data_IF_060765736056
#
_entry.id   IF_060765736056
#
_cell.length_a   1.000
_cell.length_b   1.000
_cell.length_c   1.000
_cell.angle_alpha   90.00
_cell.angle_beta   90.00
_cell.angle_gamma   90.00
#
_symmetry.space_group_name_H-M   'P 1'
#
loop_
_entity.id
_entity.type
_entity.pdbx_description
1 polymer ?
#
# COMPACT_ATOMS: atom_id res chain seq x y z
N UNK A 1 7.34 -25.20 -21.79
CA UNK A 1 8.38 -24.98 -20.70
C UNK A 1 8.77 -24.18 -20.76
N UNK A 2 9.79 -23.30 -21.41
CA UNK A 2 10.42 -22.15 -22.23
C UNK A 2 9.41 -21.35 -22.34
N UNK A 3 8.11 -21.20 -22.41
CA UNK A 3 7.25 -19.77 -22.40
C UNK A 3 6.61 -19.25 -20.80
N UNK A 4 6.22 -20.65 -20.45
CA UNK A 4 6.64 -20.54 -19.16
C UNK A 4 7.46 -19.74 -18.27
N UNK A 5 9.18 -20.71 -18.34
CA UNK A 5 10.03 -19.95 -17.50
C UNK A 5 10.29 -18.47 -17.81
N UNK A 6 10.05 -18.12 -18.92
CA UNK A 6 10.18 -16.70 -19.51
C UNK A 6 9.02 -15.88 -18.85
N UNK A 7 7.94 -16.11 -19.06
CA UNK A 7 6.81 -15.49 -18.07
C UNK A 7 7.36 -15.41 -16.38
N UNK A 8 7.63 -16.58 -16.04
CA UNK A 8 7.87 -16.64 -14.59
C UNK A 8 9.32 -15.37 -14.51
N UNK A 9 9.92 -15.24 -15.19
CA UNK A 9 11.21 -14.52 -15.41
C UNK A 9 10.43 -12.53 -14.96
N UNK A 10 10.08 -12.36 -15.83
CA UNK A 10 9.39 -11.61 -16.32
C UNK A 10 8.07 -10.29 -15.47
N UNK A 11 7.77 -11.73 -14.76
CA UNK A 11 6.88 -11.51 -13.43
C UNK A 11 6.89 -11.89 -12.38
N UNK A 12 7.89 -12.64 -11.93
CA UNK A 12 8.52 -12.75 -10.36
C UNK A 12 9.42 -11.29 -10.12
N UNK A 13 9.80 -10.29 -10.58
CA UNK A 13 10.53 -9.50 -10.17
C UNK A 13 9.26 -8.36 -9.53
N UNK A 14 8.36 -8.29 -10.66
CA UNK A 14 6.78 -7.17 -9.97
C UNK A 14 6.60 -7.63 -9.10
N UNK A 15 6.38 -8.88 -8.64
CA UNK A 15 5.65 -9.78 -7.39
C UNK A 15 6.93 -9.20 -6.09
N UNK A 16 8.05 -9.83 -6.41
CA UNK A 16 9.09 -8.92 -5.55
C UNK A 16 8.91 -8.01 -4.96
N UNK A 17 9.25 -6.96 -5.91
CA UNK A 17 9.03 -5.32 -5.75
C UNK A 17 7.56 -5.27 -4.98
N UNK A 18 6.70 -5.84 -5.23
CA UNK A 18 5.39 -5.62 -4.47
C UNK A 18 5.26 -5.89 -3.64
N UNK A 19 5.58 -6.84 -2.84
CA UNK A 19 5.77 -7.51 -1.16
C UNK A 19 6.81 -6.57 -0.53
N UNK A 20 8.00 -6.20 -1.33
CA UNK A 20 8.99 -5.42 -0.52
C UNK A 20 8.64 -4.23 -0.58
N UNK A 21 7.61 -3.29 -1.41
CA UNK A 21 6.96 -2.38 -1.21
C UNK A 21 5.89 -2.02 -0.12
N UNK A 22 5.06 -2.97 0.14
CA UNK A 22 4.03 -3.54 1.01
C UNK A 22 4.78 -3.86 2.58
N UNK A 23 6.09 -4.48 2.44
CA UNK A 23 7.00 -4.06 3.99
C UNK A 23 7.24 -2.94 4.24
N UNK A 24 7.98 -2.26 3.21
CA UNK A 24 8.14 -0.59 3.51
C UNK A 24 7.13 0.14 3.65
N UNK A 25 6.03 0.14 3.31
CA UNK A 25 5.01 0.69 3.55
C UNK A 25 4.73 0.89 4.91
N UNK A 26 4.08 -0.64 5.28
CA UNK A 26 3.95 -1.18 6.54
C UNK A 26 4.96 -0.95 7.79
N UNK A 27 6.07 -0.54 7.44
CA UNK A 27 7.29 0.09 8.41
C UNK A 27 7.11 1.27 8.37
N UNK A 28 7.09 2.19 7.45
CA UNK A 28 6.92 3.53 7.33
C UNK A 28 5.57 4.10 8.31
N UNK A 29 4.49 3.06 8.10
CA UNK A 29 3.16 3.75 8.54
C UNK A 29 2.58 3.40 9.26
N UNK A 30 3.44 2.12 10.53
CA UNK A 30 3.73 1.41 11.55
C UNK A 30 2.32 0.59 11.19
N UNK A 31 1.61 0.34 10.24
CA UNK A 31 0.52 -0.84 10.02
C UNK A 31 0.54 -2.18 9.33
N UNK A 32 -0.01 -3.37 9.78
CA UNK A 32 -0.42 -3.97 8.76
C UNK A 32 -1.76 -4.33 7.63
N UNK A 33 -2.50 -3.23 8.25
CA UNK A 33 -3.72 -3.07 7.24
C UNK A 33 -3.52 -2.58 5.69
N UNK A 34 -3.73 -3.49 4.73
CA UNK A 34 -3.38 -3.93 3.83
C UNK A 34 -4.35 -2.82 2.83
N UNK A 35 -5.23 -2.36 3.22
CA UNK A 35 -6.44 -1.03 2.59
C UNK A 35 -5.27 0.18 3.00
N UNK A 36 -4.47 0.34 3.83
CA UNK A 36 -4.14 1.58 4.44
C UNK A 36 -2.48 1.44 3.78
N UNK A 37 -1.32 0.63 3.01
CA UNK A 37 -0.19 0.67 2.88
C UNK A 37 -0.04 1.57 1.75
N UNK A 38 -1.21 1.60 0.83
CA UNK A 38 -1.03 2.76 0.13
C UNK A 38 -1.05 4.32 0.01
N UNK A 39 -1.22 4.51 1.26
CA UNK A 39 -0.64 5.70 1.81
C UNK A 39 0.59 6.42 1.81
N UNK A 40 1.42 5.23 1.94
CA UNK A 40 3.12 5.43 2.07
C UNK A 40 3.85 5.74 0.69
N UNK A 41 2.30 5.60 -0.51
CA UNK A 41 2.59 6.86 -1.43
C UNK A 41 2.41 7.41 -2.73
N UNK A 42 2.98 8.07 -3.58
CA UNK A 42 1.79 9.30 -3.93
C UNK A 42 1.74 9.33 -5.56
N UNK A 43 1.20 10.23 -6.15
CA UNK A 43 0.65 10.51 -7.28
C UNK A 43 0.80 8.57 -8.24
N UNK A 44 1.41 8.56 -9.34
CA UNK A 44 1.38 7.19 -9.95
C UNK A 44 2.25 5.94 -9.56
N UNK A 45 2.88 6.23 -8.04
CA UNK A 45 3.45 5.43 -7.76
C UNK A 45 2.46 5.03 -6.83
N UNK A 46 1.35 5.40 -6.35
CA UNK A 46 0.51 5.29 -5.45
C UNK A 46 -0.38 4.31 -5.94
N UNK A 47 -0.86 4.93 -7.55
CA UNK A 47 -1.80 3.94 -8.39
C UNK A 47 -1.29 2.75 -9.14
N UNK A 48 0.15 2.76 -9.24
CA UNK A 48 1.06 1.21 -9.23
C UNK A 48 0.35 0.30 -8.27
N UNK A 49 1.09 1.16 -7.18
CA UNK A 49 0.78 0.20 -5.91
C UNK A 49 -0.71 -0.62 -5.95
N UNK A 50 -1.46 0.11 -5.94
CA UNK A 50 -2.98 -0.13 -5.67
C UNK A 50 -3.53 -1.42 -6.99
N UNK A 51 -2.93 -0.91 -7.92
CA UNK A 51 -3.13 -1.88 -9.55
C UNK A 51 -2.35 -2.91 -9.62
N UNK A 52 -1.18 -3.34 -9.01
CA UNK A 52 -0.60 -4.62 -8.53
C UNK A 52 -1.27 -5.12 -7.43
N UNK A 53 -1.45 -4.14 -6.05
CA UNK A 53 -2.14 -5.21 -4.69
C UNK A 53 -3.87 -5.85 -5.30
N UNK A 54 -4.03 -5.20 -6.42
CA UNK A 54 -5.81 -6.11 -7.06
C UNK A 54 -5.32 -7.26 -7.47
N UNK A 55 -4.13 -7.04 -8.42
CA UNK A 55 -4.11 -8.05 -9.75
C UNK A 55 -3.10 -8.97 -9.22
N UNK A 56 -2.08 -8.71 -8.11
CA UNK A 56 -1.63 -10.18 -7.24
C UNK A 56 -2.63 -10.85 -6.36
N UNK A 57 -3.21 -9.80 -5.46
CA UNK A 57 -4.34 -10.81 -4.52
C UNK A 57 -5.19 -11.84 -5.58
N UNK A 58 -5.63 -11.17 -7.03
CA UNK A 58 -6.48 -11.81 -7.38
C UNK A 58 -5.84 -13.25 -8.35
N UNK A 59 -5.09 -12.78 -8.89
CA UNK A 59 -4.00 -13.58 -9.84
C UNK A 59 -2.84 -14.74 -9.29
N UNK A 60 -2.99 -14.60 -7.61
CA UNK A 60 -1.87 -15.40 -7.07
C UNK A 60 -1.00 -16.14 -8.19
N UNK A 61 -1.90 -17.54 -8.36
CA UNK A 61 -1.56 -18.80 -8.79
C UNK A 61 -0.76 -18.17 -10.05
N UNK A 62 -1.37 -17.58 -11.23
CA UNK A 62 -0.73 -17.12 -12.69
C UNK A 62 0.98 -16.26 -12.43
N UNK A 63 0.61 -15.07 -11.15
CA UNK A 63 1.73 -14.20 -11.01
C UNK A 63 3.11 -15.47 -10.20
N UNK A 64 2.53 -16.65 -9.52
CA UNK A 64 3.72 -17.50 -9.44
C UNK A 64 3.80 -18.72 -10.42
N UNK A 65 3.77 -18.67 -11.47
CA UNK A 65 3.49 -19.65 -12.25
C UNK A 65 2.88 -21.30 -12.15
N UNK A 66 2.10 -21.10 -11.17
CA UNK A 66 1.52 -22.38 -10.75
C UNK A 66 0.73 -23.43 -11.41
N UNK A 67 0.64 -24.74 -11.33
CA UNK A 67 -0.11 -25.41 -11.79
C UNK A 67 0.01 -25.83 -13.28
N UNK A 68 -0.63 -26.13 -13.94
CA UNK A 68 -0.38 -26.11 -15.93
C UNK A 68 0.51 -25.32 -16.47
N UNK A 69 1.63 -25.42 -16.92
CA UNK A 69 2.33 -24.63 -17.83
C UNK A 69 1.83 -24.28 -18.93
N UNK A 70 1.09 -24.90 -19.82
CA UNK A 70 0.36 -24.60 -21.08
C UNK A 70 -0.86 -23.63 -20.24
N UNK A 71 -1.82 -23.98 -19.15
CA UNK A 71 -2.93 -23.06 -18.69
C UNK A 71 -1.91 -21.72 -18.19
N UNK A 72 -0.98 -21.48 -17.99
CA UNK A 72 -0.37 -20.13 -17.36
C UNK A 72 -0.20 -19.81 -18.34
N UNK A 73 0.51 -20.41 -19.44
CA UNK A 73 0.95 -19.19 -21.06
C UNK A 73 -0.22 -19.03 -21.74
N UNK A 74 -1.76 -19.88 -21.94
CA UNK A 74 -2.72 -19.28 -22.13
C UNK A 74 -3.59 -18.10 -21.65
N UNK A 75 -3.34 -18.42 -20.13
CA UNK A 75 -3.97 -17.47 -19.53
C UNK A 75 -3.56 -15.63 -19.91
N UNK A 76 -2.03 -16.15 -20.02
CA UNK A 76 -1.31 -14.50 -20.47
C UNK A 76 -2.35 -13.43 -21.55
N UNK A 77 -3.37 -14.23 -22.46
CA UNK A 77 -3.96 -13.72 -23.47
C UNK A 77 -5.67 -13.92 -23.17
N UNK A 78 -5.47 -14.12 -21.63
CA UNK A 78 -7.34 -14.17 -21.82
C UNK A 78 -7.76 -12.94 -20.79
N UNK A 79 -7.04 -12.05 -20.62
CA UNK A 79 -7.73 -10.61 -19.73
C UNK A 79 -6.67 -9.87 -20.51
N UNK A 80 -6.91 -8.16 -20.13
CA UNK A 80 -6.59 -7.20 -20.44
C UNK A 80 -5.51 -6.90 -19.36
N UNK A 81 -5.67 -7.23 -18.17
CA UNK A 81 -4.70 -6.79 -17.46
C UNK A 81 -3.18 -7.82 -17.18
N UNK A 82 -3.45 -9.28 -17.82
CA UNK A 82 -2.55 -10.07 -18.00
C UNK A 82 -1.50 -9.45 -19.54
N UNK A 83 -2.14 -9.33 -20.70
CA UNK A 83 -1.63 -9.06 -21.37
C UNK A 83 -0.74 -7.50 -21.05
N UNK A 84 -1.14 -6.65 -20.05
CA UNK A 84 -0.72 -5.11 -19.72
C UNK A 84 0.16 -5.14 -18.68
N UNK A 85 0.03 -6.36 -17.58
CA UNK A 85 0.95 -6.46 -16.82
C UNK A 85 2.45 -7.15 -17.61
N UNK A 86 1.88 -7.93 -18.35
CA UNK A 86 3.23 -8.63 -19.20
C UNK A 86 3.95 -7.73 -20.22
N UNK A 87 3.37 -6.83 -21.18
CA UNK A 87 3.59 -5.91 -21.86
C UNK A 87 4.85 -4.90 -20.65
N UNK A 88 3.78 -4.11 -19.32
CA UNK A 88 5.16 -3.34 -18.53
C UNK A 88 6.41 -4.18 -18.04
N UNK A 89 6.17 -5.62 -17.32
CA UNK A 89 7.14 -6.65 -16.86
C UNK A 89 8.55 -6.83 -18.25
N UNK A 90 8.03 -6.73 -19.50
CA UNK A 90 8.75 -6.61 -20.45
C UNK A 90 9.57 -5.31 -20.38
N UNK A 91 9.15 -4.52 -20.86
CA UNK A 91 9.68 -2.59 -20.70
C UNK A 91 10.77 -2.81 -19.64
N UNK A 92 9.87 -2.66 -18.15
CA UNK A 92 11.20 -2.86 -17.21
C UNK A 92 12.02 -3.51 -17.37
N UNK A 93 12.11 -5.04 -17.83
CA UNK A 93 13.82 -5.93 -18.39
C UNK A 93 14.43 -5.36 -18.89
N UNK A 94 13.62 -4.50 -19.52
CA UNK A 94 14.33 -3.31 -21.01
C UNK A 94 15.01 -2.27 -20.71
N UNK A 95 14.49 -1.72 -19.51
CA UNK A 95 14.27 -0.39 -19.32
C UNK A 95 16.34 -0.14 -18.87
N UNK A 96 16.90 -1.14 -18.43
CA UNK A 96 18.46 -0.67 -17.60
C UNK A 96 19.24 -0.67 -19.05
N UNK A 97 18.93 -1.10 -20.34
CA UNK A 97 19.51 -1.35 -21.34
C UNK A 97 19.23 -0.21 -22.16
N UNK A 98 18.63 1.14 -22.07
CA UNK A 98 18.33 2.17 -22.95
C UNK A 98 18.91 3.80 -22.12
N UNK A 99 19.52 3.22 -21.19
CA UNK A 99 20.26 4.26 -20.64
C UNK A 99 21.72 4.25 -20.59
N UNK A 100 22.48 4.80 -21.85
CA UNK A 100 23.83 5.18 -21.49
C UNK A 100 24.46 5.63 -20.27
N UNK A 101 24.36 5.93 -19.32
CA UNK A 101 24.86 6.94 -18.68
C UNK A 101 25.66 6.04 -17.54
N UNK A 102 26.40 5.63 -17.30
CA UNK A 102 26.81 4.86 -16.46
C UNK A 102 28.75 4.31 -17.38
N UNK A 103 29.08 5.68 -17.21
CA UNK A 103 30.43 5.46 -17.08
C UNK A 103 30.54 4.81 -15.77
N UNK A 104 31.36 3.58 -15.84
CA UNK A 104 31.50 2.46 -14.76
C UNK A 104 30.73 1.41 -14.61
N UNK A 105 31.45 0.21 -15.32
CA UNK A 105 30.21 -1.00 -14.61
C UNK A 105 30.83 -1.22 -13.04
N UNK A 106 29.96 -1.46 -12.41
CA UNK A 106 29.73 -1.77 -11.07
C UNK A 106 30.72 -3.09 -10.80
N UNK A 107 31.96 -3.30 -10.73
CA UNK A 107 32.01 -4.55 -10.53
C UNK A 107 32.24 -4.98 -9.33
N UNK A 108 31.62 -6.25 -8.75
CA UNK A 108 31.06 -6.79 -8.19
C UNK A 108 29.66 -6.79 -7.59
N UNK A 109 28.35 -6.68 -8.17
CA UNK A 109 27.53 -7.32 -8.47
C UNK A 109 27.47 -8.83 -9.52
N UNK A 110 27.04 -9.76 -8.98
CA UNK A 110 26.54 -10.54 -9.88
C UNK A 110 25.04 -10.21 -10.05
N UNK A 111 24.46 -9.49 -11.00
CA UNK A 111 23.71 -8.77 -11.35
C UNK A 111 22.64 -9.94 -12.25
N UNK A 112 21.81 -10.41 -11.42
CA UNK A 112 20.76 -11.39 -12.09
C UNK A 112 19.90 -10.69 -12.85
N UNK A 113 19.77 -9.88 -13.92
CA UNK A 113 19.06 -9.52 -14.64
C UNK A 113 18.79 -10.58 -15.73
N UNK A 114 17.44 -10.17 -16.55
CA UNK A 114 16.97 -10.92 -16.72
C UNK A 114 17.64 -10.39 -18.77
N UNK A 115 18.11 -11.56 -19.27
CA UNK A 115 18.64 -10.98 -20.78
C UNK A 115 18.02 -10.57 -21.33
N UNK A 116 18.13 -9.12 -22.33
CA UNK A 116 17.53 -8.71 -23.07
C UNK A 116 16.64 -9.31 -23.94
N UNK A 117 15.08 -9.56 -23.92
CA UNK A 117 13.92 -10.29 -24.56
C UNK A 117 13.13 -9.14 -25.36
N UNK A 118 13.96 -8.63 -26.16
CA UNK A 118 13.14 -7.48 -27.55
C UNK A 118 12.25 -8.35 -28.26
N UNK A 119 12.29 -9.23 -28.57
CA UNK A 119 11.15 -10.44 -29.14
C UNK A 119 10.12 -10.43 -28.50
N UNK A 120 9.63 -10.62 -27.06
CA UNK A 120 8.39 -10.97 -26.34
C UNK A 120 7.28 -9.41 -26.73
N UNK A 121 7.49 -8.20 -27.09
CA UNK A 121 6.54 -7.32 -27.15
C UNK A 121 6.03 -7.61 -29.12
N UNK A 122 7.12 -7.82 -29.69
CA UNK A 122 6.53 -7.93 -31.31
C UNK A 122 5.78 -9.52 -30.89
N UNK A 123 5.85 -10.34 -30.34
CA UNK A 123 5.13 -11.71 -30.71
C UNK A 123 3.77 -11.14 -29.62
N UNK A 124 3.73 -11.01 -28.93
CA UNK A 124 2.60 -10.43 -27.94
C UNK A 124 1.85 -9.59 -29.22
N UNK A 125 2.00 -8.66 -29.44
CA UNK A 125 1.38 -7.97 -30.36
C UNK A 125 0.80 -8.94 -31.48
N UNK A 126 1.74 -9.87 -32.09
CA UNK A 126 1.26 -10.87 -33.42
C UNK A 126 -0.03 -11.66 -32.44
N UNK A 127 0.34 -11.85 -31.43
CA UNK A 127 -0.56 -12.93 -30.98
C UNK A 127 -1.93 -12.29 -30.40
N UNK A 128 -1.69 -11.30 -29.88
CA UNK A 128 -3.49 -10.71 -30.12
C UNK A 128 -3.84 -9.89 -31.29
N UNK A 129 -3.32 -9.70 -32.23
CA UNK A 129 -3.79 -9.24 -33.24
C UNK A 129 -4.60 -10.52 -33.96
N UNK A 130 -4.14 -11.73 -34.36
CA UNK A 130 -4.51 -12.55 -34.44
C UNK A 130 -5.85 -13.58 -33.56
N UNK A 131 -6.05 -12.83 -32.82
CA UNK A 131 -6.96 -14.09 -31.59
C UNK A 131 -8.22 -12.90 -31.48
N UNK A 132 -9.30 -13.94 -32.30
CA UNK A 132 -10.57 -13.92 -32.48
C UNK A 132 -11.21 -12.89 -31.32
N UNK A 133 -10.41 -13.33 -29.77
CA UNK A 133 -11.19 -12.53 -28.68
C UNK A 133 -10.82 -10.98 -28.79
N UNK A 134 -9.76 -10.83 -29.46
CA UNK A 134 -9.23 -9.02 -28.99
C UNK A 134 -9.68 -8.51 -30.49
N UNK A 135 -10.66 -8.93 -30.82
CA UNK A 135 -11.18 -7.63 -32.19
C UNK A 135 -10.93 -6.38 -32.27
N UNK A 136 -10.78 -5.54 -33.19
CA UNK A 136 -10.79 -4.00 -33.35
C UNK A 136 -9.08 -3.91 -33.87
N UNK A 137 -9.16 -2.80 -34.61
CA UNK A 137 -7.78 -1.91 -35.26
C UNK A 137 -6.86 -1.43 -34.12
N UNK A 138 -7.66 -0.68 -33.14
CA UNK A 138 -7.12 0.04 -32.14
C UNK A 138 -6.60 -0.85 -30.84
N UNK A 139 -7.25 -2.06 -30.58
CA UNK A 139 -6.85 -2.57 -29.37
C UNK A 139 -5.62 -2.70 -28.89
N UNK A 140 -4.77 -2.75 -29.41
CA UNK A 140 -3.13 -3.16 -29.49
C UNK A 140 -2.91 -1.99 -29.45
N UNK A 141 -3.13 -0.64 -29.61
CA UNK A 141 -2.32 0.67 -29.35
C UNK A 141 -3.26 0.85 -27.96
N UNK A 142 -4.58 0.48 -27.49
CA UNK A 142 -5.09 1.12 -26.31
C UNK A 142 -4.26 0.41 -25.44
N UNK A 143 -3.84 -1.42 -25.52
CA UNK A 143 -2.83 -2.27 -24.47
C UNK A 143 -2.00 -1.37 -24.12
N UNK A 144 -1.58 -1.05 -25.34
CA UNK A 144 0.35 -0.73 -25.14
C UNK A 144 0.24 0.55 -24.46
N UNK A 145 -0.58 1.57 -24.85
CA UNK A 145 -0.74 2.62 -23.94
C UNK A 145 -0.91 2.71 -22.59
N UNK A 146 -1.76 1.92 -21.87
CA UNK A 146 -2.20 1.30 -20.58
C UNK A 146 -0.89 0.97 -19.92
N UNK A 147 0.01 -0.44 -20.71
CA UNK A 147 0.87 -1.32 -20.49
C UNK A 147 1.93 0.24 -20.03
N UNK A 148 2.69 0.56 -20.95
CA UNK A 148 3.50 1.72 -20.39
C UNK A 148 2.93 2.79 -19.38
N UNK A 149 1.80 3.18 -19.37
CA UNK A 149 1.36 4.26 -18.26
C UNK A 149 1.39 3.11 -17.05
N UNK A 150 1.34 1.93 -16.68
CA UNK A 150 1.41 1.06 -15.89
C UNK A 150 3.13 0.64 -15.32
N UNK A 151 3.48 0.58 -16.54
CA UNK A 151 5.25 0.15 -16.50
C UNK A 151 5.68 1.99 -16.05
N UNK A 152 5.53 2.81 -16.31
CA UNK A 152 6.24 4.37 -15.57
C UNK A 152 5.39 4.13 -13.62
N UNK A 153 4.22 3.81 -14.07
CA UNK A 153 3.84 3.92 -12.45
C UNK A 153 4.78 2.99 -11.11
N UNK A 154 4.94 1.64 -12.12
CA UNK A 154 5.85 0.34 -11.09
C UNK A 154 7.43 1.23 -11.46
N UNK A 155 7.60 2.44 -12.21
CA UNK A 155 9.57 2.85 -11.98
C UNK A 155 8.98 4.34 -10.53
N UNK A 156 8.20 4.94 -11.22
CA UNK A 156 7.65 5.56 -9.69
C UNK A 156 7.67 5.07 -8.39
N UNK A 157 6.97 3.85 -8.03
CA UNK A 157 7.06 2.88 -7.21
C UNK A 157 8.33 2.58 -6.85
N UNK A 158 9.42 2.04 -7.57
CA UNK A 158 10.52 1.43 -7.25
C UNK A 158 11.55 2.62 -6.68
N UNK A 159 11.44 3.55 -7.51
CA UNK A 159 11.96 4.87 -6.97
C UNK A 159 11.21 5.57 -5.59
N UNK A 160 10.06 5.37 -5.41
CA UNK A 160 9.40 5.60 -3.90
C UNK A 160 10.00 4.28 -2.67
N UNK A 161 9.58 3.37 -3.37
CA UNK A 161 10.43 2.17 -2.09
C UNK A 161 11.94 3.21 -2.06
N UNK A 162 12.68 3.47 -2.46
CA UNK A 162 14.03 3.33 -2.09
C UNK A 162 14.15 4.48 -1.50
N UNK A 163 13.46 6.13 -1.73
CA UNK A 163 12.96 7.06 -0.98
C UNK A 163 12.48 6.66 0.72
N UNK A 164 11.62 5.76 0.72
CA UNK A 164 10.97 5.51 2.03
C UNK A 164 11.71 4.25 2.53
N UNK A 165 12.65 3.67 1.82
CA UNK A 165 13.84 2.87 2.67
C UNK A 165 15.09 3.34 3.45
N UNK A 166 15.35 4.75 2.96
CA UNK A 166 16.16 5.62 3.40
C UNK A 166 15.45 6.24 4.75
N UNK A 167 14.31 6.17 4.90
CA UNK A 167 13.49 6.87 5.76
C UNK A 167 13.40 6.28 6.86
N UNK A 168 13.53 5.01 6.48
CA UNK A 168 13.13 3.42 7.60
C UNK A 168 14.23 3.55 7.85
N UNK A 169 15.50 3.47 7.28
CA UNK A 169 17.00 2.88 7.95
C UNK A 169 17.71 3.71 8.24
N UNK A 170 17.45 5.12 8.29
CA UNK A 170 17.92 6.29 9.18
C UNK A 170 17.44 5.93 10.58
N UNK A 171 18.16 5.54 11.00
CA UNK A 171 18.05 5.36 12.67
C UNK A 171 17.79 6.97 13.04
N UNK A 172 16.93 7.47 14.05
CA UNK A 172 16.43 8.38 14.71
C UNK A 172 17.81 8.28 15.83
N UNK A 173 18.94 8.99 15.27
CA UNK A 173 20.28 9.16 16.39
C UNK A 173 20.59 10.56 15.83
N UNK A 174 20.27 11.85 15.78
CA UNK A 174 20.53 12.61 15.74
C UNK A 174 19.52 13.52 16.08
N UNK A 175 19.83 13.79 17.77
CA UNK A 175 19.60 14.67 18.45
C UNK A 175 20.43 15.51 17.98
N UNK A 176 19.98 16.64 17.21
CA UNK A 176 21.49 17.99 17.31
C UNK A 176 22.02 18.72 18.85
N UNK A 177 22.68 18.25 19.01
CA UNK A 177 23.60 18.32 19.91
C UNK A 177 24.12 20.32 19.25
N UNK A 178 23.16 21.08 19.94
CA UNK A 178 23.11 22.53 19.76
C UNK A 178 24.10 22.51 21.27
N UNK A 179 25.56 22.71 21.04
CA UNK A 179 26.41 23.72 21.64
C UNK A 179 25.81 24.90 22.52
N UNK A 180 24.88 25.77 23.42
CA UNK A 180 24.36 26.55 24.10
C UNK A 180 24.64 26.16 25.56
N UNK A 181 25.43 26.75 26.17
CA UNK A 181 25.42 26.75 27.69
C UNK A 181 24.16 26.85 28.28
N UNK A 182 23.39 26.36 29.54
CA UNK A 182 23.26 27.30 30.72
C UNK A 182 22.65 26.11 31.63
N UNK A 183 23.50 26.16 32.49
CA UNK A 183 23.31 25.32 34.15
C UNK A 183 21.85 24.35 34.42
N UNK A 184 22.05 23.07 34.31
CA UNK A 184 21.50 22.36 35.01
C UNK A 184 22.28 21.58 35.97
N UNK A 185 22.23 21.19 37.25
CA UNK A 185 23.24 20.29 38.34
C UNK A 185 22.58 19.01 38.08
N UNK A 186 23.90 17.99 36.93
CA UNK A 186 23.53 16.78 37.37
C UNK A 186 23.28 16.24 38.92
N UNK A 187 22.48 15.70 39.07
CA UNK A 187 22.35 14.61 40.64
C UNK A 187 23.18 13.02 40.09
N UNK A 188 24.08 12.96 41.02
CA UNK A 188 24.19 11.39 40.66
C UNK A 188 23.70 10.43 41.41
N UNK A 189 23.50 9.04 40.49
CA UNK A 189 22.70 7.95 40.82
C UNK A 189 23.88 7.37 42.05
N UNK A 190 22.88 7.46 43.12
CA UNK A 190 23.52 6.70 44.39
C UNK A 190 22.73 5.53 44.61
N UNK A 191 23.46 4.18 44.52
CA UNK A 191 22.54 3.35 45.14
C UNK A 191 22.90 2.89 46.51
N UNK A 192 21.60 3.31 46.96
CA UNK A 192 21.84 2.99 48.55
C UNK A 192 19.54 2.41 48.47
N UNK A 193 19.94 1.91 48.88
CA UNK A 193 17.98 0.95 49.15
C UNK A 193 18.01 2.22 50.79
N UNK A 194 16.48 2.80 50.65
CA UNK A 194 15.43 2.88 51.41
C UNK A 194 13.99 3.61 50.94
N UNK A 195 13.08 2.64 51.21
CA UNK A 195 11.33 3.61 50.71
C UNK A 195 10.88 4.83 51.09
N UNK A 196 10.86 4.94 50.04
CA UNK A 196 9.79 6.60 49.89
C UNK A 196 8.70 6.39 49.14
N UNK A 197 7.73 6.72 49.65
CA UNK A 197 6.33 7.25 48.61
C UNK A 197 6.38 7.64 47.40
N UNK A 198 6.00 6.73 46.50
CA UNK A 198 5.15 7.25 45.42
C UNK A 198 4.69 8.70 45.72
N UNK A 199 5.52 9.80 45.03
CA UNK A 199 4.37 11.14 44.58
C UNK A 199 4.94 11.29 43.15
N UNK A 200 4.18 10.61 42.31
CA UNK A 200 3.74 10.60 40.86
C UNK A 200 3.80 12.00 40.66
N UNK A 201 5.06 12.28 39.69
CA UNK A 201 5.17 13.83 38.75
C UNK A 201 4.20 13.93 37.76
N UNK A 202 3.09 14.77 38.30
CA UNK A 202 2.62 15.40 37.03
C UNK A 202 3.07 16.13 36.01
N UNK A 203 3.20 14.69 35.27
CA UNK A 203 3.87 14.90 33.63
C UNK A 203 2.80 16.23 32.74
N UNK A 204 2.85 17.25 32.45
CA UNK A 204 2.27 18.43 31.62
C UNK A 204 1.99 18.21 30.42
N UNK A 205 0.53 17.64 29.66
CA UNK A 205 0.63 17.43 28.64
C UNK A 205 1.26 18.77 27.74
N UNK A 206 2.23 18.19 26.25
CA UNK A 206 2.72 18.89 25.74
C UNK A 206 1.83 19.56 24.38
N UNK A 207 2.13 21.43 24.12
CA UNK A 207 1.15 21.73 23.07
C UNK A 207 0.88 20.79 21.72
N UNK A 208 1.74 19.84 21.13
CA UNK A 208 1.40 18.91 20.52
C UNK A 208 0.24 17.75 20.67
N UNK A 209 0.26 17.45 21.98
CA UNK A 209 -0.47 15.98 22.38
C UNK A 209 -2.30 17.12 22.61
N UNK A 210 -2.13 18.59 23.45
CA UNK A 210 -2.98 18.79 23.27
C UNK A 210 -3.62 19.33 22.44
N UNK A 211 -3.17 19.59 20.89
CA UNK A 211 -3.62 19.48 19.61
C UNK A 211 -4.05 18.19 18.81
N UNK A 212 -3.34 17.07 19.33
CA UNK A 212 -4.10 15.59 18.41
C UNK A 212 -5.42 15.39 19.40
N UNK A 213 -5.35 15.48 20.65
CA UNK A 213 -6.30 15.56 21.63
C UNK A 213 -7.91 16.20 21.13
N UNK A 214 -7.33 17.49 20.83
CA UNK A 214 -8.71 18.38 20.10
C UNK A 214 -8.72 17.90 18.81
N UNK A 215 -8.05 17.88 17.81
CA UNK A 215 -8.36 17.22 16.50
C UNK A 215 -9.27 15.61 16.68
N UNK A 216 -9.02 15.13 17.68
CA UNK A 216 -9.58 13.77 18.17
C UNK A 216 -11.06 13.89 18.48
N UNK A 217 -10.92 14.88 19.41
CA UNK A 217 -12.51 15.73 19.65
C UNK A 217 -13.28 16.25 18.47
N UNK A 218 -12.77 17.11 17.56
CA UNK A 218 -13.66 17.27 16.89
C UNK A 218 -13.94 16.25 15.31
N UNK A 219 -13.00 15.26 15.67
CA UNK A 219 -13.39 14.01 14.49
C UNK A 219 -14.57 13.29 15.06
N UNK A 220 -14.44 13.13 16.54
CA UNK A 220 -15.89 12.74 17.15
C UNK A 220 -17.11 13.24 16.93
N UNK A 221 -17.05 14.20 16.88
CA UNK A 221 -17.83 15.29 16.88
C UNK A 221 -18.46 15.11 15.38
N UNK A 222 -17.96 15.17 14.52
CA UNK A 222 -18.15 15.70 12.77
C UNK A 222 -18.51 14.16 12.61
N UNK A 223 -18.35 13.45 13.10
CA UNK A 223 -18.76 11.86 13.30
C UNK A 223 -20.28 11.49 13.60
N UNK A 224 -20.21 12.02 14.87
CA UNK A 224 -21.32 11.92 15.59
C UNK A 224 -22.61 12.61 14.74
N UNK A 225 -22.48 13.95 14.13
CA UNK A 225 -23.15 14.35 13.23
C UNK A 225 -23.56 14.10 11.59
N UNK A 226 -22.64 13.55 11.57
CA UNK A 226 -23.05 12.85 9.90
C UNK A 226 -23.74 11.45 10.52
N UNK A 227 -23.46 10.59 11.59
CA UNK A 227 -24.53 9.49 12.34
C UNK A 227 -25.74 10.06 12.34
N UNK A 228 -26.47 11.56 12.83
CA UNK A 228 -26.99 11.88 13.46
C UNK A 228 -28.16 11.89 12.01
N UNK A 229 -27.58 12.92 11.16
CA UNK A 229 -28.06 13.30 9.75
C UNK A 229 -28.38 12.12 9.04
N UNK A 230 -27.59 10.73 8.97
CA UNK A 230 -27.93 9.81 7.93
C UNK A 230 -28.96 8.82 9.04
N UNK A 231 -29.05 8.85 10.30
CA UNK A 231 -30.34 8.47 11.00
C UNK A 231 -31.81 9.18 11.07
N UNK A 232 -31.95 10.66 10.98
CA UNK A 232 -32.32 11.35 10.59
C UNK A 232 -33.62 11.50 9.16
N UNK A 233 -32.35 11.11 8.45
CA UNK A 233 -33.32 10.70 7.28
C UNK A 233 -33.25 9.23 6.32
N UNK A 234 -32.66 8.45 7.38
CA UNK A 234 -33.16 6.94 7.07
C UNK A 234 -34.41 6.88 7.81
N UNK A 235 -34.97 6.45 6.40
CA UNK A 235 -37.23 5.70 6.39
C UNK A 235 -36.76 4.32 7.42
N UNK A 236 -36.37 4.53 8.56
CA UNK A 236 -36.49 2.99 9.24
C UNK A 236 -38.00 2.88 9.85
N UNK A 237 -38.01 2.19 10.17
CA UNK A 237 -39.71 1.81 10.86
C UNK A 237 -39.39 1.89 12.43
N UNK A 238 -40.51 2.38 12.95
CA UNK A 238 -40.74 2.36 14.30
C UNK A 238 -40.09 1.63 14.99
N UNK A 239 -40.37 0.25 14.61
CA UNK A 239 -40.09 -1.32 16.09
C UNK A 239 -38.94 -1.10 15.94
N UNK A 240 -38.42 -1.11 14.90
CA UNK A 240 -36.36 -0.87 14.73
C UNK A 240 -35.84 -0.08 15.73
N UNK A 241 -36.60 1.40 14.74
CA UNK A 241 -36.06 2.59 15.74
C UNK A 241 -36.19 2.35 17.28
N UNK A 242 -37.36 1.94 17.84
CA UNK A 242 -37.57 1.53 19.27
C UNK A 242 -36.52 0.69 19.72
N UNK A 243 -36.21 -0.59 19.24
CA UNK A 243 -34.96 -1.74 19.34
C UNK A 243 -34.08 -0.69 19.82
N UNK A 244 -33.54 -0.30 18.78
CA UNK A 244 -32.29 0.02 18.60
C UNK A 244 -31.67 1.27 19.81
N UNK A 245 -32.80 2.13 20.23
CA UNK A 245 -33.04 2.81 20.97
C UNK A 245 -33.38 2.25 22.67
N UNK A 246 -33.34 1.39 22.62
CA UNK A 246 -33.53 0.63 23.69
C UNK A 246 -35.00 1.26 24.89
N UNK A 247 -35.72 1.06 23.49
CA UNK A 247 -36.88 1.96 24.63
C UNK A 247 -38.40 0.94 24.04
N UNK A 248 -38.07 -0.57 23.59
CA UNK A 248 -39.03 -1.52 24.08
C UNK A 248 -39.33 -2.33 24.73
N UNK A 249 -38.26 -1.74 26.00
CA UNK A 249 -38.76 -3.07 27.02
C UNK A 249 -39.11 -2.04 28.16
N UNK A 250 -39.61 -0.97 28.30
CA UNK A 250 -40.21 -0.35 29.12
C UNK A 250 -41.51 0.15 28.80
N UNK A 251 -42.49 -0.98 28.95
CA UNK A 251 -43.82 -1.61 29.87
C UNK A 251 -43.91 -0.38 30.91
N UNK A 252 -44.09 0.49 30.69
CA UNK A 252 -44.48 1.42 32.13
C UNK A 252 -46.15 1.10 32.09
N UNK A 253 -46.57 0.16 32.59
CA UNK A 253 -48.30 0.45 32.95
C UNK A 253 -48.08 1.84 33.99
N UNK A 254 -49.08 2.39 33.09
CA UNK A 254 -49.66 3.75 33.77
C UNK A 254 -50.38 2.71 34.92
N UNK A 255 -50.30 2.51 36.55
CA UNK A 255 -51.56 2.30 37.35
C UNK A 255 -52.37 3.62 37.35
N UNK A 256 -53.19 3.87 37.18
CA UNK A 256 -54.89 4.64 36.95
C UNK A 256 -55.63 4.54 38.23
N UNK A 257 -54.59 4.59 39.25
CA UNK A 257 -56.06 4.12 41.18
C UNK A 257 -55.08 5.55 41.34
N UNK A 258 -56.34 6.65 41.80
CA UNK A 258 -56.57 7.65 43.03
C UNK A 258 -57.66 7.27 43.58
N UNK A 259 -57.85 6.78 44.86
CA UNK A 259 -58.87 7.24 45.51
C UNK A 259 -59.36 8.81 45.35
#
# INVERSE_FOLDING_TARGET
MLHRDILHALIMPVVTLFSRASTLASAALCTQRASDLELAFSGESRSAFIGLQCFITEETDWCRTRGCPACVVTATLSTDSHIRLTIAASLLSTANIATPTQEEPPQHIEDRTLPPLPHILPALQHAVINDPFWEGSEIWGYILSRATQLSAGIQALIAECVNLESLVSSPTTERPASKRGLTHPTVPFVVSGQAVQEKGVKLRKSKLAKRQLRLRDEEVELMRRVAMQCWAKARVPKHIRGEVLGLSDSKRARSLTCP
#
